data_IF_725325650464
#
_entry.id   IF_725325650464
#
_cell.length_a   1.000
_cell.length_b   1.000
_cell.length_c   1.000
_cell.angle_alpha   90.00
_cell.angle_beta   90.00
_cell.angle_gamma   90.00
#
_symmetry.space_group_name_H-M   'P 1'
#
loop_
_entity.id
_entity.type
_entity.pdbx_description
1 polymer ?
#
# COMPACT_ATOMS: atom_id res chain seq x y z
N UNK A 1 27.47 2.67 10.25
CA UNK A 1 26.27 2.34 10.74
C UNK A 1 26.26 1.42 9.80
N UNK A 2 26.11 1.77 8.67
CA UNK A 2 25.33 0.94 7.24
C UNK A 2 26.39 0.03 6.44
N UNK A 3 26.31 -1.01 7.21
CA UNK A 3 26.44 -2.11 6.47
C UNK A 3 25.44 -3.05 5.93
N UNK A 4 26.01 -3.86 4.62
CA UNK A 4 24.75 -5.31 4.54
C UNK A 4 24.29 -5.97 5.71
N UNK A 5 24.91 -6.11 6.24
CA UNK A 5 24.85 -7.10 7.14
C UNK A 5 23.58 -6.50 8.49
N UNK A 6 22.90 -5.17 8.12
CA UNK A 6 21.95 -4.72 8.71
C UNK A 6 20.90 -4.90 8.16
N UNK A 7 20.41 -5.54 6.74
CA UNK A 7 19.72 -5.91 5.87
C UNK A 7 19.27 -7.33 6.19
N UNK A 8 20.73 -8.15 6.77
CA UNK A 8 20.07 -9.86 7.36
C UNK A 8 19.34 -9.57 8.89
N UNK A 9 19.35 -7.93 9.30
CA UNK A 9 18.61 -8.05 10.23
C UNK A 9 16.99 -7.56 10.25
N UNK A 10 16.53 -7.39 8.80
CA UNK A 10 15.14 -7.47 8.94
C UNK A 10 14.16 -7.51 9.53
N UNK A 11 14.09 -9.13 9.40
CA UNK A 11 12.71 -10.06 10.01
C UNK A 11 12.49 -9.52 11.30
N UNK A 12 14.61 -9.50 12.21
CA UNK A 12 13.86 -8.85 13.57
C UNK A 12 13.40 -8.01 13.87
N UNK A 13 14.11 -6.99 13.15
CA UNK A 13 13.18 -5.37 13.17
C UNK A 13 11.92 -5.59 12.68
N UNK A 14 11.47 -5.97 11.96
CA UNK A 14 10.29 -6.29 11.39
C UNK A 14 9.30 -6.55 12.48
N UNK A 15 9.74 -7.60 13.37
CA UNK A 15 8.78 -8.47 14.05
C UNK A 15 8.52 -7.39 15.30
N UNK A 16 7.88 -6.13 15.10
CA UNK A 16 7.43 -5.10 15.94
C UNK A 16 6.10 -5.31 15.88
N UNK A 17 5.40 -4.62 17.26
CA UNK A 17 3.65 -4.94 17.26
C UNK A 17 3.25 -4.05 16.03
N UNK A 18 3.93 -2.75 16.41
CA UNK A 18 3.80 -1.52 15.55
C UNK A 18 3.97 -1.80 14.32
N UNK A 19 4.74 -2.32 13.19
CA UNK A 19 4.83 -2.80 11.93
C UNK A 19 3.85 -3.46 11.45
N UNK A 20 3.83 -4.68 12.74
CA UNK A 20 2.83 -6.08 11.83
C UNK A 20 1.29 -5.35 11.68
N UNK A 21 0.99 -4.56 12.89
CA UNK A 21 -0.27 -4.01 12.96
C UNK A 21 -0.87 -2.91 11.83
N UNK A 22 0.17 -2.23 11.52
CA UNK A 22 0.39 -0.95 10.17
C UNK A 22 0.14 -2.07 9.35
N UNK A 23 0.90 -3.21 8.86
CA UNK A 23 0.84 -4.06 7.88
C UNK A 23 -0.89 -4.37 7.76
N UNK A 24 -1.41 -5.23 8.92
CA UNK A 24 -2.61 -6.12 8.80
C UNK A 24 -3.85 -4.85 8.42
N UNK A 25 -3.80 -3.81 9.05
CA UNK A 25 -4.48 -2.59 8.99
C UNK A 25 -4.97 -2.33 7.38
N UNK A 26 -3.18 -2.19 6.40
CA UNK A 26 -3.59 -2.06 5.36
C UNK A 26 -3.67 -3.62 4.35
N UNK A 27 -3.61 -4.28 4.85
CA UNK A 27 -3.91 -5.07 4.07
C UNK A 27 -5.59 -5.93 4.62
N UNK A 28 -6.03 -5.56 5.49
CA UNK A 28 -7.56 -5.64 5.95
C UNK A 28 -8.26 -4.79 4.89
N UNK A 29 -7.67 -3.61 4.97
CA UNK A 29 -8.58 -2.05 4.64
C UNK A 29 -8.66 -2.57 2.58
N UNK A 30 -7.05 -2.93 1.87
CA UNK A 30 -6.96 -3.04 0.93
C UNK A 30 -7.99 -4.18 0.23
N UNK A 31 -8.29 -5.72 1.58
CA UNK A 31 -8.85 -6.64 1.01
C UNK A 31 -10.10 -6.17 0.50
N UNK A 32 -10.95 -5.59 1.47
CA UNK A 32 -11.64 -5.19 1.47
C UNK A 32 -12.06 -4.64 0.36
N UNK A 33 -11.31 -3.19 -0.04
CA UNK A 33 -12.01 -2.45 -0.99
C UNK A 33 -11.56 -3.18 -2.44
N UNK A 34 -10.75 -4.32 -2.45
CA UNK A 34 -10.67 -5.02 -3.64
C UNK A 34 -11.79 -5.93 -3.72
N UNK A 35 -12.53 -6.63 -2.78
CA UNK A 35 -13.68 -7.57 -2.58
C UNK A 35 -14.52 -6.88 -3.02
N UNK A 36 -14.88 -5.54 -2.64
CA UNK A 36 -15.97 -5.02 -2.56
C UNK A 36 -16.09 -4.40 -4.66
N UNK A 37 -14.83 -4.06 -5.12
CA UNK A 37 -14.83 -3.59 -6.25
C UNK A 37 -15.20 -5.15 -7.29
N UNK A 38 -14.91 -6.06 -6.87
CA UNK A 38 -14.67 -7.33 -7.16
C UNK A 38 -16.11 -7.77 -7.37
N UNK A 39 -16.49 -7.61 -6.21
CA UNK A 39 -18.19 -8.20 -6.21
C UNK A 39 -19.18 -7.19 -7.21
N UNK A 40 -18.57 -5.71 -7.07
CA UNK A 40 -19.61 -4.77 -7.91
C UNK A 40 -18.87 -5.84 -9.69
N UNK A 41 -17.89 -5.84 -10.31
CA UNK A 41 -17.14 -6.74 -11.77
C UNK A 41 -18.48 -7.43 -11.74
N UNK A 42 -18.70 -8.46 -10.97
CA UNK A 42 -19.27 -9.35 -10.90
C UNK A 42 -21.03 -9.64 -10.98
N UNK A 43 -21.23 -8.70 -10.27
CA UNK A 43 -22.74 -7.89 -10.43
C UNK A 43 -23.37 -7.54 -11.67
N UNK A 44 -22.63 -7.18 -12.28
CA UNK A 44 -23.07 -6.39 -13.75
C UNK A 44 -23.02 -7.80 -15.14
N UNK A 45 -22.58 -8.57 -14.67
CA UNK A 45 -22.52 -10.28 -15.13
C UNK A 45 -23.69 -10.61 -15.27
N UNK A 46 -24.46 -11.17 -16.73
CA UNK A 46 -26.26 -11.86 -16.60
C UNK A 46 -25.82 -13.05 -16.11
N UNK A 47 -24.84 -13.41 -16.66
CA UNK A 47 -24.69 -14.90 -16.25
C UNK A 47 -24.00 -15.53 -14.43
N UNK A 48 -24.11 -14.40 -13.79
CA UNK A 48 -23.61 -14.79 -12.43
C UNK A 48 -24.48 -13.62 -11.07
N UNK A 49 -24.97 -14.14 -10.92
CA UNK A 49 -25.66 -13.42 -8.97
C UNK A 49 -24.28 -13.45 -7.82
N UNK A 50 -24.84 -12.51 -7.45
CA UNK A 50 -23.67 -12.37 -5.98
C UNK A 50 -23.69 -13.36 -5.13
N UNK A 51 -25.10 -14.22 -4.93
CA UNK A 51 -24.76 -15.11 -4.34
C UNK A 51 -24.24 -16.26 -5.01
N UNK A 52 -24.13 -16.50 -6.11
CA UNK A 52 -23.44 -17.98 -6.79
C UNK A 52 -21.81 -16.93 -6.55
N UNK A 53 -21.86 -15.83 -6.78
CA UNK A 53 -20.14 -15.75 -6.46
C UNK A 53 -20.05 -15.64 -5.09
N UNK A 54 -20.76 -15.61 -3.91
CA UNK A 54 -20.86 -15.50 -2.35
C UNK A 54 -19.64 -17.41 -2.53
N UNK A 55 -21.22 -17.74 -2.91
CA UNK A 55 -20.73 -19.30 -3.10
C UNK A 55 -19.54 -20.24 -3.53
N UNK A 56 -18.96 -19.39 -4.41
CA UNK A 56 -17.67 -19.80 -5.36
C UNK A 56 -16.08 -19.35 -4.15
N UNK A 57 -16.81 -18.10 -4.25
CA UNK A 57 -15.50 -17.17 -3.78
C UNK A 57 -15.54 -16.78 -2.31
N UNK A 58 -16.63 -16.70 -1.65
CA UNK A 58 -16.96 -16.27 -0.42
C UNK A 58 -16.51 -14.77 -0.18
N UNK A 59 -15.08 -14.50 0.85
CA UNK A 59 -14.84 -13.02 0.89
C UNK A 59 -13.45 -12.52 0.18
N UNK A 60 -12.74 -13.39 -0.58
CA UNK A 60 -12.22 -12.98 -1.88
C UNK A 60 -12.32 -13.42 -3.01
N UNK A 61 -13.39 -13.14 -4.13
CA UNK A 61 -13.63 -13.30 -5.17
C UNK A 61 -12.44 -12.66 -5.85
N UNK A 62 -11.79 -13.99 -7.22
CA UNK A 62 -11.09 -13.06 -8.62
C UNK A 62 -11.59 -13.90 -9.19
N UNK A 63 -11.31 -13.18 -10.70
CA UNK A 63 -11.73 -13.00 -11.90
C UNK A 63 -10.86 -14.34 -12.55
N UNK A 64 -11.19 -15.58 -12.79
CA UNK A 64 -10.49 -16.42 -13.44
C UNK A 64 -10.59 -15.88 -14.91
N UNK A 65 -9.34 -15.71 -15.77
CA UNK A 65 -9.51 -15.54 -16.90
C UNK A 65 -10.28 -16.89 -17.57
N UNK A 66 -10.53 -16.90 -18.86
CA UNK A 66 -10.70 -18.54 -19.29
C UNK A 66 -11.58 -19.40 -18.89
N UNK A 67 -12.57 -19.11 -17.87
CA UNK A 67 -13.42 -19.73 -17.17
C UNK A 67 -14.85 -18.71 -17.04
N UNK A 68 -14.73 -17.60 -17.39
CA UNK A 68 -15.79 -16.43 -17.00
C UNK A 68 -15.48 -15.37 -18.17
N UNK A 69 -16.57 -15.05 -18.94
CA UNK A 69 -16.53 -14.14 -20.12
C UNK A 69 -16.29 -12.62 -19.69
N UNK A 70 -15.54 -12.59 -19.40
CA UNK A 70 -15.29 -10.79 -17.96
C UNK A 70 -15.49 -9.90 -19.38
N UNK A 71 -16.17 -8.81 -19.47
CA UNK A 71 -16.59 -7.92 -20.38
C UNK A 71 -15.32 -7.01 -20.17
N UNK A 72 -15.16 -6.01 -21.25
CA UNK A 72 -13.94 -4.56 -20.81
C UNK A 72 -14.63 -4.39 -19.71
N UNK A 73 -15.55 -3.50 -19.52
CA UNK A 73 -15.99 -2.94 -18.80
C UNK A 73 -15.88 -3.73 -17.15
N UNK A 74 -16.08 -4.42 -16.89
CA UNK A 74 -16.06 -5.38 -15.68
C UNK A 74 -14.35 -5.74 -15.43
N UNK A 75 -13.86 -5.68 -16.54
CA UNK A 75 -12.30 -5.95 -16.51
C UNK A 75 -11.66 -4.31 -15.38
N UNK A 76 -12.15 -3.37 -16.30
CA UNK A 76 -11.98 -2.01 -15.67
C UNK A 76 -12.41 -1.66 -14.09
N UNK A 77 -13.41 -2.30 -14.00
CA UNK A 77 -13.90 -1.85 -12.48
C UNK A 77 -13.18 -3.22 -11.69
N UNK A 78 -12.26 -4.24 -11.85
CA UNK A 78 -12.03 -5.50 -11.33
C UNK A 78 -10.23 -4.56 -11.35
N UNK A 79 -9.73 -4.16 -12.41
CA UNK A 79 -8.88 -3.27 -12.57
C UNK A 79 -8.14 -2.29 -11.29
N UNK A 80 -9.64 -0.77 -11.49
CA UNK A 80 -9.37 -0.09 -9.82
C UNK A 80 -9.43 -0.67 -8.89
N UNK A 81 -10.25 -1.56 -8.18
CA UNK A 81 -10.28 -2.21 -7.54
C UNK A 81 -8.56 -3.04 -7.07
N UNK A 82 -7.95 -3.66 -7.73
CA UNK A 82 -6.50 -4.14 -7.99
C UNK A 82 -5.81 -2.85 -7.92
N UNK A 83 -6.00 -1.78 -8.40
CA UNK A 83 -4.94 -0.57 -8.04
C UNK A 83 -5.24 0.24 -7.14
N UNK A 84 -6.37 0.52 -6.28
CA UNK A 84 -6.73 0.30 -4.90
C UNK A 84 -5.87 -0.09 -4.03
N UNK A 85 -5.78 -1.44 -3.87
CA UNK A 85 -5.59 -2.00 -3.22
C UNK A 85 -3.97 -2.09 -3.70
N UNK A 86 -3.23 -2.03 -4.09
CA UNK A 86 -1.93 -1.88 -4.16
C UNK A 86 -1.77 -0.30 -3.94
N UNK A 87 -2.50 0.34 -3.92
CA UNK A 87 -1.77 2.13 -3.27
C UNK A 87 -2.56 1.99 -2.00
N UNK A 88 -3.35 0.94 -1.10
CA UNK A 88 -3.24 1.00 0.17
C UNK A 88 -2.23 0.13 0.30
N UNK A 89 -1.35 -0.48 -0.14
CA UNK A 89 -0.25 -1.35 0.38
C UNK A 89 0.90 0.13 0.36
N UNK A 90 0.94 0.24 -0.47
CA UNK A 90 2.71 1.34 -1.09
C UNK A 90 2.35 2.18 0.11
N UNK A 91 0.60 3.18 1.00
CA UNK A 91 0.56 3.34 1.76
C UNK A 91 1.26 2.97 3.35
N UNK A 92 0.89 1.42 3.59
CA UNK A 92 0.92 0.57 4.44
C UNK A 92 2.44 0.36 4.46
N UNK A 93 3.48 -0.09 3.41
CA UNK A 93 4.92 0.17 3.34
C UNK A 93 5.67 1.46 3.76
N UNK A 94 5.08 2.48 3.40
CA UNK A 94 5.98 3.66 3.41
C UNK A 94 5.57 4.33 5.13
N UNK A 95 4.43 3.63 5.29
CA UNK A 95 3.90 4.13 7.07
C UNK A 95 5.10 3.27 7.94
N UNK A 96 5.17 2.07 7.71
CA UNK A 96 5.82 1.21 8.38
C UNK A 96 8.06 1.71 8.06
N UNK A 97 8.04 2.02 6.76
CA UNK A 97 9.23 2.81 6.40
C UNK A 97 9.90 3.77 7.43
N UNK A 98 8.69 4.51 7.28
CA UNK A 98 8.65 5.86 8.37
C UNK A 98 8.82 5.64 9.88
N UNK A 99 8.21 4.56 10.37
CA UNK A 99 8.45 4.05 12.14
C UNK A 99 9.98 2.98 11.77
N UNK A 100 10.60 2.66 10.90
CA UNK A 100 11.84 1.84 10.78
C UNK A 100 13.02 3.09 10.80
N UNK A 101 12.71 3.90 10.19
CA UNK A 101 13.53 5.45 9.85
C UNK A 101 14.18 5.97 11.74
N UNK A 102 12.71 5.90 11.87
CA UNK A 102 12.64 6.85 13.81
C UNK A 102 13.33 5.43 14.33
N UNK A 103 12.75 4.68 14.18
CA UNK A 103 13.65 3.15 15.35
C UNK A 103 15.15 3.13 15.18
N UNK A 104 15.53 3.72 13.74
CA UNK A 104 17.15 3.53 13.99
C UNK A 104 17.57 4.93 14.28
N UNK A 105 16.77 6.02 14.06
CA UNK A 105 17.12 6.92 15.08
C UNK A 105 17.46 6.72 16.87
N UNK A 106 17.23 6.08 16.91
CA UNK A 106 16.72 5.85 18.53
C UNK A 106 15.16 6.17 18.71
N UNK A 107 14.10 6.62 17.97
CA UNK A 107 12.97 7.38 18.51
C UNK A 107 12.22 5.68 18.63
N UNK A 108 11.93 5.10 20.08
CA UNK A 108 11.48 3.95 19.66
C UNK A 108 10.20 4.49 19.83
N UNK A 109 9.68 5.34 20.35
CA UNK A 109 8.60 5.63 20.85
C UNK A 109 7.49 6.34 20.01
N UNK A 110 8.00 6.14 18.41
CA UNK A 110 7.07 7.10 17.33
C UNK A 110 5.86 5.96 17.25
N UNK A 111 4.54 6.91 17.16
CA UNK A 111 3.36 6.53 17.22
C UNK A 111 2.58 6.08 15.38
N UNK A 112 1.88 5.25 15.76
CA UNK A 112 1.24 4.19 14.52
C UNK A 112 0.38 5.32 13.82
N UNK A 113 -0.02 6.36 14.69
CA UNK A 113 -0.74 7.33 14.32
C UNK A 113 -0.35 8.21 13.20
N UNK A 114 0.83 8.81 14.26
CA UNK A 114 2.06 9.67 12.98
C UNK A 114 2.94 9.45 11.81
N UNK A 115 2.86 7.94 11.83
CA UNK A 115 3.52 7.16 10.90
C UNK A 115 2.15 7.14 9.20
N UNK A 116 0.97 6.93 9.74
CA UNK A 116 -0.03 6.59 9.05
C UNK A 116 -0.36 8.38 8.55
N UNK A 117 -0.22 9.00 9.39
CA UNK A 117 -0.55 10.66 8.93
C UNK A 117 0.87 11.29 7.77
N UNK A 118 2.02 10.85 8.95
CA UNK A 118 3.22 10.98 7.24
C UNK A 118 2.96 10.16 6.12
N UNK A 119 2.40 9.26 5.95
CA UNK A 119 2.19 8.11 4.61
C UNK A 119 1.19 8.96 4.28
N UNK A 120 0.59 9.37 4.86
CA UNK A 120 -0.74 10.19 3.78
C UNK A 120 -0.59 11.70 3.28
N UNK A 121 0.39 12.36 4.08
CA UNK A 121 1.31 13.41 3.51
C UNK A 121 1.75 12.96 2.11
N UNK A 122 2.81 12.02 2.42
CA UNK A 122 3.28 11.50 1.19
C UNK A 122 3.07 11.11 0.29
N UNK A 123 1.84 10.54 -0.03
CA UNK A 123 0.78 9.94 -0.25
C UNK A 123 1.35 10.41 -2.21
N UNK A 124 1.24 11.42 -2.30
CA UNK A 124 1.22 12.11 -3.27
C UNK A 124 3.00 11.53 -4.22
N UNK A 125 3.98 12.21 -3.28
CA UNK A 125 4.95 11.58 -4.20
C UNK A 125 5.07 9.89 -4.11
N UNK A 126 4.86 9.14 -3.27
CA UNK A 126 5.02 7.69 -3.44
C UNK A 126 4.06 6.67 -4.62
N UNK A 127 3.17 7.41 -4.68
CA UNK A 127 1.89 7.31 -5.96
C UNK A 127 1.98 7.60 -6.97
N UNK A 128 2.28 9.03 -7.40
CA UNK A 128 3.40 9.82 -8.55
C UNK A 128 3.98 9.18 -9.16
N UNK A 129 4.66 8.93 -8.73
CA UNK A 129 6.22 8.68 -9.27
C UNK A 129 6.13 7.16 -10.02
N UNK A 130 5.18 6.18 -9.63
CA UNK A 130 5.14 4.74 -10.68
C UNK A 130 4.04 5.50 -11.49
N UNK A 131 3.13 6.08 -11.10
CA UNK A 131 2.14 6.28 -12.29
C UNK A 131 2.96 7.05 -13.67
N UNK A 132 3.68 8.30 -13.17
CA UNK A 132 4.16 9.03 -14.43
C UNK A 132 5.04 8.02 -15.14
N UNK A 133 5.76 7.18 -14.48
CA UNK A 133 6.86 5.74 -15.43
C UNK A 133 5.76 5.72 -16.55
N UNK A 134 4.62 4.86 -15.85
CA UNK A 134 3.57 4.13 -16.17
C UNK A 134 3.41 5.25 -17.76
N UNK A 135 2.53 6.49 -17.55
CA UNK A 135 2.46 7.16 -18.36
C UNK A 135 3.32 7.65 -19.15
N UNK A 136 4.53 7.48 -18.83
CA UNK A 136 5.64 7.76 -19.52
C UNK A 136 5.77 6.55 -20.75
N UNK A 137 5.95 5.55 -20.38
CA UNK A 137 5.89 3.88 -21.12
C UNK A 137 5.02 4.17 -22.03
N UNK A 138 3.79 4.26 -21.77
CA UNK A 138 2.34 4.77 -22.35
C UNK A 138 2.25 5.54 -23.68
N UNK A 139 3.05 7.10 -23.18
CA UNK A 139 3.18 7.47 -25.06
C UNK A 139 4.52 6.92 -25.47
N UNK A 140 5.15 6.47 -25.40
CA UNK A 140 6.10 5.87 -25.89
C UNK A 140 6.14 4.51 -26.89
N UNK A 141 4.39 4.20 -26.12
CA UNK A 141 3.88 2.82 -26.77
C UNK A 141 2.68 3.78 -27.75
N UNK A 142 2.14 4.50 -27.65
CA UNK A 142 1.44 5.41 -28.70
C UNK A 142 2.11 5.70 -29.81
N UNK A 143 3.17 6.12 -29.65
CA UNK A 143 3.95 6.76 -30.79
C UNK A 143 4.52 5.44 -31.62
N UNK A 144 4.63 4.47 -30.98
CA UNK A 144 4.83 2.92 -31.78
C UNK A 144 3.64 2.64 -32.50
N UNK A 145 2.71 2.58 -31.78
CA UNK A 145 1.50 2.32 -32.86
C UNK A 145 0.96 3.76 -33.86
N UNK A 146 1.49 4.67 -33.50
CA UNK A 146 1.29 5.80 -34.33
C UNK A 146 2.53 5.60 -35.66
N UNK A 147 3.52 4.98 -35.72
CA UNK A 147 4.31 4.37 -36.51
C UNK A 147 4.27 3.40 -37.04
N UNK A 148 3.53 2.84 -36.63
CA UNK A 148 2.91 1.33 -37.11
C UNK A 148 1.88 1.34 -38.02
N UNK A 149 0.44 2.77 -37.93
CA UNK A 149 -0.30 3.03 -38.64
C UNK A 149 0.30 3.74 -39.94
N UNK A 150 1.05 4.39 -39.56
CA UNK A 150 2.05 5.53 -40.72
C UNK A 150 2.21 3.90 -41.76
N UNK A 151 3.19 3.19 -40.83
CA UNK A 151 3.76 2.00 -41.98
C UNK A 151 2.53 1.54 -42.74
N UNK A 152 0.91 1.58 -42.70
CA UNK A 152 0.17 0.81 -43.65
C UNK A 152 0.07 1.86 -45.30
N UNK A 153 0.67 2.76 -45.57
CA UNK A 153 0.52 3.56 -46.79
C UNK A 153 1.51 3.14 -47.22
N UNK A 154 1.12 2.63 -48.67
CA UNK A 154 1.62 2.03 -49.84
C UNK A 154 3.30 2.59 -50.26
N UNK A 155 3.76 1.84 -50.00
CA UNK A 155 5.04 2.25 -50.94
C UNK A 155 6.10 2.83 -49.53
N UNK A 156 5.51 4.18 -49.01
CA UNK A 156 6.29 5.07 -48.80
C UNK A 156 6.60 4.49 -46.60
N UNK A 157 5.35 3.88 -46.54
CA UNK A 157 5.43 3.66 -45.55
C UNK A 157 6.64 2.33 -44.52
N UNK A 158 6.43 1.45 -45.45
CA UNK A 158 7.28 0.47 -45.36
C UNK A 158 9.09 0.57 -45.30
N UNK A 159 9.34 1.85 -46.23
CA UNK A 159 10.66 2.37 -46.56
C UNK A 159 10.79 3.16 -45.36
N UNK A 160 10.27 4.34 -44.88
CA UNK A 160 10.37 5.34 -43.95
C UNK A 160 10.62 4.16 -42.55
N UNK A 161 9.61 3.40 -42.41
CA UNK A 161 9.77 2.46 -41.43
C UNK A 161 11.13 1.71 -41.35
N UNK A 162 11.43 1.13 -42.17
CA UNK A 162 12.85 0.26 -42.60
C UNK A 162 14.40 1.42 -42.85
N UNK A 163 13.86 2.68 -42.97
CA UNK A 163 14.86 3.77 -42.27
C UNK A 163 15.23 4.25 -40.67
N UNK A 164 14.33 3.89 -40.14
CA UNK A 164 13.91 4.15 -38.56
C UNK A 164 14.03 3.15 -37.87
N UNK A 165 14.64 2.23 -39.00
CA UNK A 165 14.39 0.49 -37.80
C UNK A 165 15.24 0.68 -36.29
N UNK A 166 16.04 1.08 -36.77
CA UNK A 166 17.36 1.52 -35.85
C UNK A 166 16.81 2.33 -34.57
N UNK A 167 16.05 3.49 -35.09
CA UNK A 167 15.46 4.16 -33.87
C UNK A 167 14.74 3.61 -33.22
N UNK A 168 13.89 2.30 -33.77
CA UNK A 168 12.77 1.74 -32.84
C UNK A 168 13.08 0.67 -32.34
N UNK A 169 14.12 0.41 -32.91
CA UNK A 169 14.84 -0.60 -31.90
C UNK A 169 15.34 -0.07 -30.53
N UNK A 170 15.92 0.97 -30.48
CA UNK A 170 16.79 1.64 -29.87
C UNK A 170 15.76 2.31 -28.64
N UNK A 171 14.74 2.64 -28.96
CA UNK A 171 12.89 3.17 -28.26
C UNK A 171 12.37 1.81 -27.49
N UNK A 172 12.40 1.08 -28.51
CA UNK A 172 11.93 -0.50 -28.08
C UNK A 172 12.62 -0.74 -26.38
N UNK A 173 14.21 -0.91 -26.69
CA UNK A 173 15.10 -1.20 -25.58
C UNK A 173 15.39 0.35 -24.47
N UNK A 174 15.20 1.23 -24.43
CA UNK A 174 14.44 2.03 -23.75
C UNK A 174 13.21 1.97 -23.03
N UNK A 175 11.97 1.83 -23.81
CA UNK A 175 10.63 1.38 -22.99
C UNK A 175 11.26 -0.12 -22.48
N UNK A 176 11.75 -0.89 -22.41
CA UNK A 176 12.10 -2.06 -21.48
C UNK A 176 13.01 -2.06 -20.21
N UNK A 177 13.82 -0.80 -20.50
CA UNK A 177 14.63 -0.74 -19.54
C UNK A 177 13.67 0.54 -18.33
N UNK A 178 12.73 1.46 -19.29
CA UNK A 178 11.37 2.14 -18.49
C UNK A 178 10.54 1.31 -17.33
N UNK A 179 10.44 0.24 -18.30
CA UNK A 179 9.73 -1.22 -17.79
C UNK A 179 10.66 -1.71 -16.41
N UNK A 180 11.49 -1.79 -16.15
CA UNK A 180 12.66 -1.89 -15.63
C UNK A 180 12.78 -1.22 -13.99
N UNK A 181 11.93 -0.02 -14.45
CA UNK A 181 12.36 0.96 -13.42
C UNK A 181 10.95 1.31 -12.95
N UNK A 182 10.06 1.16 -13.57
CA UNK A 182 9.02 0.84 -13.14
C UNK A 182 8.59 0.18 -11.98
N UNK A 183 8.87 -1.58 -12.15
CA UNK A 183 9.15 -2.00 -11.00
C UNK A 183 10.20 -2.20 -9.83
N UNK A 184 11.10 -1.08 -10.19
CA UNK A 184 11.66 -0.77 -8.87
C UNK A 184 11.27 0.34 -8.23
N UNK A 185 10.21 1.05 -9.25
CA UNK A 185 9.50 2.31 -8.34
C UNK A 185 8.57 1.46 -7.59
N UNK A 186 8.05 0.70 -7.54
CA UNK A 186 6.99 0.11 -6.96
C UNK A 186 7.50 -0.56 -5.36
N UNK A 187 9.02 -1.00 -5.58
CA UNK A 187 9.70 -1.75 -4.59
C UNK A 187 10.28 -0.41 -3.66
N UNK A 188 10.66 0.66 -4.19
CA UNK A 188 11.28 1.71 -3.34
C UNK A 188 11.08 2.83 -3.23
N UNK A 189 10.10 3.41 -4.14
CA UNK A 189 9.37 4.77 -3.83
C UNK A 189 8.56 4.81 -2.90
N UNK A 190 7.88 3.70 -1.95
CA UNK A 190 7.46 3.96 -0.26
C UNK A 190 8.52 4.11 0.42
N UNK A 191 9.74 3.44 0.42
CA UNK A 191 11.01 3.60 1.07
C UNK A 191 11.69 5.20 1.05
N UNK A 192 11.44 5.45 -0.19
CA UNK A 192 12.43 7.01 -0.75
C UNK A 192 11.65 8.01 -0.12
N UNK A 193 9.82 7.74 0.01
CA UNK A 193 8.90 9.07 0.22
C UNK A 193 9.09 9.00 1.72
N UNK A 194 8.99 7.56 2.27
CA UNK A 194 9.29 7.71 3.76
C UNK A 194 10.42 8.67 4.62
N UNK A 195 11.56 8.78 3.81
CA UNK A 195 13.32 9.67 4.23
C UNK A 195 13.05 10.38 4.41
N UNK A 196 13.75 11.64 3.52
CA UNK A 196 13.96 12.74 3.21
C UNK A 196 12.47 13.33 2.49
N UNK A 197 12.62 14.17 2.89
CA UNK A 197 11.28 15.25 2.16
C UNK A 197 11.73 15.41 0.88
N UNK A 198 11.14 14.10 0.16
CA UNK A 198 11.12 14.24 -1.55
C UNK A 198 9.71 14.93 -2.16
N UNK A 199 10.07 15.87 -3.29
CA UNK A 199 9.04 15.56 -4.24
C UNK A 199 8.68 14.21 -5.11
N UNK A 200 7.85 14.78 -6.29
CA UNK A 200 7.67 12.92 -7.32
C UNK A 200 8.80 13.28 -8.11
N UNK A 201 9.22 14.37 -8.25
CA UNK A 201 10.75 14.28 -9.42
C UNK A 201 11.80 14.04 -8.55
N UNK A 202 11.57 13.81 -7.50
CA UNK A 202 13.30 13.55 -6.53
C UNK A 202 13.40 12.08 -6.34
N UNK A 203 12.25 11.51 -5.88
CA UNK A 203 11.64 10.04 -5.81
C UNK A 203 12.11 9.69 -7.22
N UNK A 204 11.47 10.11 -8.36
CA UNK A 204 11.80 9.55 -9.58
C UNK A 204 13.18 9.35 -10.39
N UNK A 205 13.96 10.45 -9.91
CA UNK A 205 15.43 10.55 -9.83
C UNK A 205 16.16 9.60 -9.42
N UNK A 206 15.53 9.32 -7.87
CA UNK A 206 16.45 8.00 -6.93
C UNK A 206 16.38 7.02 -7.62
N UNK A 207 14.64 7.01 -8.19
CA UNK A 207 14.62 5.37 -8.28
C UNK A 207 16.02 5.10 -9.73
N UNK A 208 15.94 5.92 -10.52
CA UNK A 208 16.75 5.97 -11.38
C UNK A 208 18.32 6.22 -11.46
N UNK A 209 18.51 6.83 -10.37
CA UNK A 209 19.82 6.96 -10.19
C UNK A 209 20.20 5.39 -9.18
N UNK A 210 19.72 4.80 -8.52
CA UNK A 210 19.87 3.59 -7.39
C UNK A 210 19.78 2.57 -8.57
N UNK A 211 18.87 2.52 -9.57
CA UNK A 211 18.78 1.30 -10.88
C UNK A 211 20.51 1.15 -11.61
N UNK A 212 20.56 2.90 -11.84
CA UNK A 212 21.50 2.69 -12.57
C UNK A 212 23.45 2.30 -11.82
N UNK A 213 23.34 3.20 -10.45
CA UNK A 213 24.44 3.21 -9.90
C UNK A 213 24.45 1.74 -9.08
N UNK A 214 23.89 0.70 -8.66
CA UNK A 214 23.73 -0.32 -7.64
C UNK A 214 22.99 -1.22 -8.31
N UNK A 215 22.70 -1.51 -9.33
CA UNK A 215 21.85 -2.43 -10.00
C UNK A 215 21.83 -3.61 -9.20
N UNK A 216 23.30 -4.45 -9.47
CA UNK A 216 23.62 -5.41 -9.15
C UNK A 216 23.13 -6.00 -7.23
N UNK A 217 24.15 -4.88 -6.58
CA UNK A 217 23.13 -4.91 -5.29
C UNK A 217 22.47 -4.97 -4.85
N UNK A 218 21.20 -4.07 -5.66
CA UNK A 218 19.62 -4.01 -5.46
C UNK A 218 19.10 -5.71 -5.69
N UNK A 219 19.53 -5.99 -6.59
CA UNK A 219 18.82 -7.05 -7.69
C UNK A 219 18.92 -8.16 -6.41
N UNK A 220 20.07 -8.30 -5.79
CA UNK A 220 21.10 -9.64 -5.04
C UNK A 220 20.11 -9.25 -3.12
N UNK A 221 19.64 -7.87 -2.71
CA UNK A 221 19.45 -7.89 -1.62
C UNK A 221 17.47 -7.92 -1.68
N UNK A 222 16.99 -7.47 -2.80
CA UNK A 222 15.79 -8.00 -2.82
C UNK A 222 15.32 -9.60 -3.07
N UNK A 223 16.42 -10.44 -3.79
CA UNK A 223 16.28 -11.45 -3.48
C UNK A 223 16.04 -12.37 -2.27
N UNK A 224 17.44 -11.53 -1.27
CA UNK A 224 17.65 -11.93 0.15
C UNK A 224 16.27 -11.65 0.63
N UNK A 225 15.87 -10.71 0.60
CA UNK A 225 14.50 -10.15 1.68
C UNK A 225 13.50 -10.90 0.76
N UNK A 226 13.07 -10.94 -0.26
CA UNK A 226 12.10 -11.80 -0.81
C UNK A 226 12.42 -13.95 -0.42
N UNK A 227 13.79 -13.77 -0.11
CA UNK A 227 13.54 -15.28 1.06
C UNK A 227 13.24 -14.90 2.33
N UNK A 228 13.99 -13.71 2.65
CA UNK A 228 13.58 -14.29 4.30
C UNK A 228 12.00 -13.24 4.68
N UNK A 229 11.31 -12.81 3.73
CA UNK A 229 9.74 -12.40 3.57
C UNK A 229 8.93 -14.60 3.93
N UNK A 230 9.13 -14.88 2.67
CA UNK A 230 9.21 -16.49 2.61
C UNK A 230 9.35 -17.24 4.11
N UNK A 231 10.66 -17.40 4.55
CA UNK A 231 11.39 -18.06 5.46
C UNK A 231 10.26 -17.32 6.71
N UNK A 232 10.29 -16.15 6.89
CA UNK A 232 9.43 -15.46 8.21
C UNK A 232 8.32 -15.56 8.06
N UNK A 233 7.17 -15.45 7.17
CA UNK A 233 5.80 -15.85 7.05
C UNK A 233 5.44 -17.42 7.02
N UNK A 234 6.87 -18.37 6.53
CA UNK A 234 6.62 -19.94 6.45
C UNK A 234 7.14 -20.27 8.29
N UNK A 235 7.49 -19.85 8.88
CA UNK A 235 8.08 -19.97 10.41
C UNK A 235 6.82 -19.70 11.08
N UNK A 236 6.46 -18.14 11.11
CA UNK A 236 5.67 -17.73 11.94
C UNK A 236 4.37 -18.20 11.76
N UNK A 237 3.89 -18.65 10.51
CA UNK A 237 2.63 -19.14 9.90
C UNK A 237 2.38 -20.74 10.47
N UNK A 238 3.78 -21.76 10.41
CA UNK A 238 3.92 -22.77 10.85
C UNK A 238 3.94 -22.88 12.30
N UNK A 239 4.40 -21.68 13.34
CA UNK A 239 4.09 -21.69 15.09
C UNK A 239 2.59 -21.62 14.89
N UNK A 240 2.21 -20.24 13.91
CA UNK A 240 0.38 -20.52 14.50
C UNK A 240 -0.45 -21.43 14.25
N UNK A 241 0.23 -22.31 12.92
CA UNK A 241 -0.80 -23.76 12.53
C UNK A 241 -0.72 -24.42 14.06
N UNK A 242 0.48 -24.74 14.42
CA UNK A 242 0.45 -25.30 15.58
C UNK A 242 -0.10 -24.70 16.70
N UNK A 243 -0.41 -23.61 17.28
CA UNK A 243 -1.15 -23.09 17.84
C UNK A 243 -2.35 -23.18 17.92
N UNK A 244 -3.33 -22.85 16.40
CA UNK A 244 -4.79 -23.07 16.31
C UNK A 244 -4.59 -24.67 16.64
N UNK A 245 -4.18 -25.50 15.97
CA UNK A 245 -4.41 -27.48 16.27
C UNK A 245 -4.43 -27.17 17.90
N UNK A 246 -3.31 -26.71 18.46
CA UNK A 246 -3.39 -26.95 19.54
C UNK A 246 -4.73 -26.51 20.63
N UNK A 247 -5.20 -25.26 19.95
CA UNK A 247 -6.36 -24.66 20.62
C UNK A 247 -7.69 -25.62 20.38
N UNK A 248 -7.73 -25.76 19.14
CA UNK A 248 -8.53 -27.31 18.22
C UNK A 248 -8.91 -28.41 19.37
N UNK A 249 -7.28 -28.88 19.31
CA UNK A 249 -7.51 -30.29 20.32
C UNK A 249 -8.21 -29.79 21.85
N UNK A 250 -7.03 -29.00 22.41
CA UNK A 250 -8.53 -29.06 24.03
C UNK A 250 -9.91 -28.16 23.32
N UNK A 251 -10.25 -27.33 22.88
CA UNK A 251 -11.74 -27.32 22.82
C UNK A 251 -12.34 -28.56 21.93
N UNK A 252 -11.67 -29.52 21.10
CA UNK A 252 -12.82 -30.75 20.80
C UNK A 252 -12.89 -31.75 22.03
N UNK A 253 -11.68 -31.61 22.78
CA UNK A 253 -11.27 -32.55 24.12
C UNK A 253 -13.01 -32.10 24.56
N UNK A 254 -13.56 -31.35 25.55
CA UNK A 254 -14.72 -30.86 25.82
C UNK A 254 -15.65 -30.53 25.36
N UNK A 255 -15.59 -30.08 23.94
CA UNK A 255 -16.61 -29.05 23.03
C UNK A 255 -17.59 -30.56 22.44
N UNK A 256 -16.94 -31.48 22.36
CA UNK A 256 -17.50 -33.12 21.85
C UNK A 256 -17.81 -32.12 20.04
N UNK A 257 -19.00 -33.14 19.84
CA UNK A 257 -19.50 -32.91 18.65
C UNK A 257 -19.78 -31.70 17.63
N UNK A 258 -20.16 -30.91 18.54
CA UNK A 258 -20.56 -29.14 18.75
C UNK A 258 -19.64 -28.58 17.91
N UNK A 259 -18.20 -28.18 18.93
CA UNK A 259 -17.14 -27.78 18.33
C UNK A 259 -16.24 -28.39 17.22
N UNK A 260 -16.46 -29.67 16.88
CA UNK A 260 -16.15 -29.90 15.70
C UNK A 260 -16.76 -29.21 14.48
N UNK A 261 -17.96 -29.31 14.30
CA UNK A 261 -18.66 -28.98 13.70
C UNK A 261 -18.76 -27.29 13.49
N UNK A 262 -18.49 -26.39 14.40
CA UNK A 262 -17.84 -25.24 14.31
C UNK A 262 -16.95 -25.17 14.07
N UNK A 263 -15.92 -25.75 13.93
CA UNK A 263 -14.45 -25.75 13.24
C UNK A 263 -14.27 -26.10 12.28
N UNK A 264 -14.93 -27.03 11.69
CA UNK A 264 -15.49 -27.42 10.03
C UNK A 264 -15.77 -26.34 9.45
N UNK A 265 -16.92 -25.82 9.96
CA UNK A 265 -17.72 -25.19 9.21
C UNK A 265 -16.77 -23.22 9.29
N UNK A 266 -15.94 -22.88 10.30
CA UNK A 266 -15.02 -22.29 10.27
C UNK A 266 -13.91 -22.02 9.25
N UNK A 267 -13.45 -23.33 9.30
CA UNK A 267 -12.39 -23.82 7.97
C UNK A 267 -13.59 -23.86 6.19
N UNK A 268 -14.16 -24.31 6.52
CA UNK A 268 -15.55 -23.71 5.52
C UNK A 268 -15.15 -22.32 4.30
N UNK A 269 -14.92 -21.48 5.74
CA UNK A 269 -15.21 -20.19 5.20
C UNK A 269 -13.81 -19.58 4.53
N UNK A 270 -12.81 -19.87 4.87
CA UNK A 270 -11.53 -19.96 4.75
C UNK A 270 -11.33 -20.32 3.19
N UNK A 271 -11.87 -21.29 3.07
CA UNK A 271 -11.69 -21.66 1.52
C UNK A 271 -12.94 -21.53 0.75
N UNK A 272 -12.67 -21.30 -0.71
CA UNK A 272 -11.28 -21.64 -1.47
C UNK A 272 -10.35 -20.88 -1.92
N UNK A 273 -9.35 -21.41 -2.46
CA UNK A 273 -8.40 -21.19 -3.04
C UNK A 273 -9.12 -20.61 -4.36
N UNK A 274 -8.50 -20.25 -5.41
CA UNK A 274 -8.83 -19.88 -6.72
C UNK A 274 -8.23 -20.88 -7.29
N UNK A 275 -9.03 -21.83 -8.23
CA UNK A 275 -8.42 -22.79 -9.23
C UNK A 275 -7.48 -22.09 -9.99
N UNK A 276 -6.19 -21.78 -9.89
CA UNK A 276 -5.21 -21.82 -10.58
C UNK A 276 -4.05 -22.93 -10.51
N UNK A 277 -4.00 -23.64 -11.58
CA UNK A 277 -3.54 -24.86 -11.38
C UNK A 277 -1.62 -24.77 -10.42
N UNK A 278 -1.71 -23.75 -10.64
CA UNK A 278 0.22 -23.66 -10.22
C UNK A 278 0.02 -23.19 -8.21
N UNK A 279 -1.48 -22.16 -8.09
CA UNK A 279 -1.33 -22.02 -6.94
C UNK A 279 -2.10 -23.14 -6.04
N UNK A 280 -2.90 -23.98 -6.30
CA UNK A 280 -3.83 -24.95 -6.36
C UNK A 280 -2.34 -25.87 -5.94
N UNK A 281 -1.29 -26.25 -6.61
CA UNK A 281 -0.10 -27.30 -6.71
C UNK A 281 0.26 -26.45 -5.08
N UNK A 282 1.07 -25.29 -5.67
CA UNK A 282 1.94 -24.61 -3.94
C UNK A 282 0.94 -24.51 -2.65
N UNK A 283 -0.37 -24.33 -3.03
CA UNK A 283 -0.96 -24.48 -1.60
C UNK A 283 -1.49 -25.61 -1.54
N UNK A 284 -1.59 -26.54 -2.08
CA UNK A 284 -1.52 -28.46 -1.72
C UNK A 284 -0.81 -29.04 -0.79
N UNK A 285 0.95 -28.24 -1.26
CA UNK A 285 1.65 -28.78 -0.57
C UNK A 285 1.72 -28.10 0.64
N UNK A 286 1.54 -26.50 0.87
CA UNK A 286 1.66 -25.91 2.24
C UNK A 286 0.21 -25.71 3.71
N UNK A 287 -0.84 -25.91 2.61
CA UNK A 287 -2.04 -25.79 3.23
C UNK A 287 -3.08 -26.85 2.73
N UNK A 288 -2.87 -27.78 2.60
CA UNK A 288 -3.97 -28.93 2.37
C UNK A 288 -5.50 -28.73 2.65
N UNK A 289 -5.61 -28.09 3.57
CA UNK A 289 -6.95 -28.02 4.21
C UNK A 289 -7.64 -26.77 3.39
N UNK A 290 -7.28 -25.82 2.57
CA UNK A 290 -7.35 -24.49 2.29
C UNK A 290 -7.67 -25.09 1.11
N UNK A 291 -7.23 -25.92 0.23
CA UNK A 291 -8.06 -26.14 -1.11
C UNK A 291 -9.61 -27.13 -1.25
N UNK A 292 -8.90 -28.16 -0.46
CA UNK A 292 -10.40 -28.95 0.19
C UNK A 292 -10.67 -28.68 1.56
N UNK A 293 -11.70 -27.45 1.45
CA UNK A 293 -11.95 -27.37 2.59
C UNK A 293 -13.29 -28.52 3.09
N UNK A 294 -13.66 -28.76 4.67
CA UNK A 294 -14.40 -29.69 4.99
C UNK A 294 -15.78 -29.50 4.56
N UNK A 295 -16.41 -30.50 4.15
CA UNK A 295 -18.22 -29.96 3.86
C UNK A 295 -18.92 -29.21 4.76
N UNK A 296 -19.72 -28.38 4.34
CA UNK A 296 -20.57 -27.66 5.04
C UNK A 296 -21.47 -29.06 5.81
N UNK A 297 -21.22 -28.35 7.42
CA UNK A 297 -22.28 -29.46 8.25
C UNK A 297 -23.13 -28.18 8.94
N UNK A 298 -24.76 -29.23 8.11
CA UNK A 298 -26.05 -28.57 9.10
C UNK A 298 -25.63 -28.36 10.52
N UNK A 299 -26.14 -26.89 10.75
CA UNK A 299 -25.93 -26.66 12.43
C UNK A 299 -27.39 -25.83 12.61
N UNK A 300 -27.11 -25.45 14.42
CA UNK A 300 -28.27 -24.73 14.73
C UNK A 300 -27.77 -23.28 15.01
N UNK A 301 -28.71 -22.25 14.82
CA UNK A 301 -28.37 -21.19 14.94
C UNK A 301 -27.39 -20.39 15.37
N UNK A 302 -27.01 -21.27 16.72
CA UNK A 302 -26.03 -20.46 17.83
C UNK A 302 -24.55 -21.22 17.32
N UNK A 303 -24.65 -22.44 16.60
CA UNK A 303 -23.33 -22.87 16.02
C UNK A 303 -22.86 -22.11 14.89
N UNK A 304 -23.92 -21.61 13.95
CA UNK A 304 -23.65 -20.94 12.39
C UNK A 304 -22.98 -19.84 13.04
N UNK A 305 -23.75 -19.07 13.87
CA UNK A 305 -23.26 -17.55 14.42
C UNK A 305 -21.20 -18.11 14.74
N UNK A 306 -21.41 -18.89 15.81
CA UNK A 306 -20.09 -19.47 16.51
C UNK A 306 -19.16 -19.94 15.35
N UNK A 307 -19.23 -20.53 14.20
CA UNK A 307 -18.54 -21.04 13.01
C UNK A 307 -18.28 -19.75 12.07
N UNK A 308 -19.26 -18.56 12.05
CA UNK A 308 -19.16 -17.53 11.29
C UNK A 308 -17.56 -16.29 12.17
N UNK A 309 -17.68 -16.63 13.45
CA UNK A 309 -16.68 -15.95 14.47
C UNK A 309 -15.56 -16.62 14.08
N UNK A 310 -15.67 -17.70 14.37
CA UNK A 310 -14.15 -19.22 14.00
C UNK A 310 -13.59 -18.68 12.50
N UNK A 311 -14.55 -18.26 11.53
CA UNK A 311 -14.04 -18.39 10.08
C UNK A 311 -13.45 -16.63 10.05
N UNK A 312 -13.85 -15.85 10.90
CA UNK A 312 -13.44 -14.39 10.85
C UNK A 312 -12.00 -14.34 11.37
N UNK A 313 -12.46 -15.23 12.76
CA UNK A 313 -11.41 -15.05 13.94
C UNK A 313 -9.81 -15.72 12.92
N UNK A 314 -9.83 -16.94 12.06
CA UNK A 314 -9.12 -16.96 11.05
C UNK A 314 -8.66 -16.46 9.85
N UNK A 315 -9.18 -15.65 9.73
CA UNK A 315 -9.33 -14.64 8.76
C UNK A 315 -8.15 -13.46 9.01
N UNK A 316 -8.44 -12.88 10.12
CA UNK A 316 -7.72 -11.85 11.11
C UNK A 316 -6.12 -12.64 11.27
N UNK A 317 -6.20 -13.84 11.81
CA UNK A 317 -4.81 -14.58 12.14
C UNK A 317 -3.87 -14.79 10.56
N UNK A 318 -4.47 -14.81 9.40
CA UNK A 318 -4.00 -15.19 8.41
C UNK A 318 -3.55 -14.02 8.20
N UNK A 319 -4.10 -12.49 7.98
CA UNK A 319 -3.46 -11.25 7.93
C UNK A 319 -2.88 -10.96 8.91
N UNK A 320 -2.41 -11.55 9.96
CA UNK A 320 -1.46 -10.83 11.05
C UNK A 320 -0.52 -11.65 10.38
N UNK A 321 -0.21 -13.17 10.22
CA UNK A 321 0.63 -13.41 9.35
C UNK A 321 1.56 -13.06 8.47
N UNK A 322 0.14 -12.60 7.09
CA UNK A 322 0.36 -11.90 6.09
C UNK A 322 1.39 -10.75 6.07
N UNK A 323 0.77 -10.38 7.35
CA UNK A 323 0.78 -8.43 7.57
C UNK A 323 2.43 -8.35 7.75
N UNK A 324 3.10 -9.57 8.87
CA UNK A 324 4.32 -9.56 9.35
C UNK A 324 5.18 -10.08 7.75
N UNK A 325 4.71 -10.78 6.60
CA UNK A 325 5.76 -10.76 5.49
C UNK A 325 5.89 -9.42 4.73
N UNK A 326 4.74 -8.49 5.44
CA UNK A 326 4.65 -7.01 5.06
C UNK A 326 5.76 -6.30 5.05
N UNK A 327 5.45 -6.10 6.95
CA UNK A 327 6.51 -6.11 7.49
C UNK A 327 7.97 -6.17 7.40
N UNK A 328 8.58 -7.28 7.02
CA UNK A 328 10.09 -8.25 6.77
C UNK A 328 10.20 -6.99 5.26
N UNK A 329 9.40 -7.09 4.70
CA UNK A 329 9.02 -6.31 3.28
C UNK A 329 9.64 -4.98 3.30
N UNK A 330 9.16 -4.22 4.13
CA UNK A 330 8.87 -3.11 4.05
C UNK A 330 10.04 -2.39 4.69
N UNK A 331 10.27 -3.03 6.06
CA UNK A 331 12.18 -3.04 6.69
C UNK A 331 13.01 -3.48 6.20
N UNK A 332 12.69 -4.11 4.98
CA UNK A 332 13.79 -4.73 4.05
C UNK A 332 14.08 -3.63 2.78
N UNK A 333 13.04 -2.99 2.72
CA UNK A 333 13.05 -2.55 1.75
C UNK A 333 13.61 -0.30 2.15
N UNK A 334 13.51 -0.43 3.12
CA UNK A 334 14.25 0.70 4.05
C UNK A 334 15.89 0.62 4.00
N UNK A 335 16.10 -0.29 4.74
CA UNK A 335 17.28 -0.95 5.03
C UNK A 335 18.41 -0.81 3.91
N UNK A 336 17.43 -1.54 2.77
CA UNK A 336 18.51 -1.24 1.26
C UNK A 336 18.67 -0.14 0.71
N UNK A 337 17.26 0.60 0.83
CA UNK A 337 17.70 2.21 0.05
C UNK A 337 18.55 2.78 1.47
N UNK A 338 18.76 3.08 2.47
CA UNK A 338 18.96 3.93 3.63
C UNK A 338 20.97 3.16 2.74
N UNK A 339 21.52 1.46 2.97
CA UNK A 339 22.58 1.40 2.81
C UNK A 339 22.85 1.80 1.67
N UNK A 340 22.19 1.55 0.55
CA UNK A 340 22.36 1.73 -1.41
C UNK A 340 22.66 3.32 -1.04
N UNK A 341 22.57 4.16 -0.70
CA UNK A 341 22.11 5.73 -0.70
C UNK A 341 23.56 5.74 -0.12
N UNK A 342 23.89 5.09 1.08
CA UNK A 342 24.91 5.54 1.57
C UNK A 342 26.40 5.14 0.75
N UNK A 343 26.44 3.91 0.18
CA UNK A 343 27.66 3.50 -0.82
C UNK A 343 27.68 3.78 -2.13
N UNK A 344 26.16 5.08 -2.78
CA UNK A 344 26.13 5.58 -4.21
C UNK A 344 26.44 7.26 -3.54
N UNK A 345 26.45 7.78 -2.67
CA UNK A 345 26.30 9.10 -2.59
C UNK A 345 27.54 9.90 -1.54
N UNK A 346 27.90 8.25 -0.99
CA UNK A 346 27.89 8.95 0.88
C UNK A 346 27.72 9.52 1.71
N UNK A 347 26.49 9.96 1.84
CA UNK A 347 25.05 10.50 2.31
C UNK A 347 25.24 9.35 3.38
N UNK A 348 24.44 10.08 4.89
CA UNK A 348 24.18 9.83 5.83
C UNK A 348 22.68 9.72 5.66
N UNK A 349 21.94 8.84 5.32
CA UNK A 349 20.52 9.33 5.19
C UNK A 349 19.72 9.74 6.60
N UNK A 350 19.80 8.90 7.72
CA UNK A 350 19.45 9.42 8.96
C UNK A 350 19.74 10.46 9.83
N UNK A 351 20.65 11.01 9.56
CA UNK A 351 21.05 12.53 9.76
C UNK A 351 20.51 13.61 8.34
N UNK A 352 20.45 13.28 7.32
CA UNK A 352 19.40 14.28 6.93
C UNK A 352 18.22 13.91 7.48
N UNK A 353 17.28 13.04 7.52
CA UNK A 353 15.92 13.04 8.53
C UNK A 353 15.85 13.68 9.39
N UNK A 354 17.05 13.84 10.35
CA UNK A 354 17.11 14.53 11.71
C UNK A 354 17.90 15.86 11.24
N UNK A 355 18.37 16.60 10.34
CA UNK A 355 18.50 17.54 10.20
C UNK A 355 17.27 18.37 9.42
N UNK A 356 16.44 17.89 8.72
CA UNK A 356 15.08 18.08 8.19
C UNK A 356 13.78 17.82 9.22
N UNK A 357 13.96 17.13 10.13
CA UNK A 357 12.91 17.37 11.35
C UNK A 357 13.24 18.49 12.04
N UNK A 358 14.66 18.62 12.13
CA UNK A 358 14.59 20.35 13.59
C UNK A 358 14.67 21.41 12.16
N UNK A 359 14.99 21.64 11.25
CA UNK A 359 14.19 22.52 10.80
C UNK A 359 12.82 22.83 10.51
N UNK A 360 11.76 21.78 10.05
CA UNK A 360 11.09 21.83 10.53
C UNK A 360 10.17 22.25 11.75
N UNK A 361 10.78 21.89 12.62
CA UNK A 361 10.38 22.47 14.43
C UNK A 361 10.84 23.76 14.43
N UNK A 362 12.09 24.25 13.86
CA UNK A 362 12.16 26.03 14.05
C UNK A 362 11.03 26.84 13.08
N UNK A 363 10.79 25.81 11.97
CA UNK A 363 9.88 26.64 11.13
C UNK A 363 8.06 26.84 11.73
N UNK A 364 7.79 25.89 12.25
CA UNK A 364 6.75 25.54 13.01
C UNK A 364 6.83 26.90 14.41
N UNK A 365 7.96 27.11 15.16
CA UNK A 365 7.87 27.71 16.39
C UNK A 365 8.02 29.11 15.90
N UNK A 366 8.86 29.36 14.54
CA UNK A 366 9.04 30.57 14.45
C UNK A 366 7.20 31.20 13.70
N UNK A 367 6.70 30.08 13.08
CA UNK A 367 5.30 30.92 12.83
C UNK A 367 4.36 30.56 14.02
N UNK A 368 4.18 30.15 14.63
CA UNK A 368 3.71 30.00 16.56
C UNK A 368 3.90 31.64 17.26
N UNK A 369 5.23 32.00 16.57
CA UNK A 369 5.73 33.70 17.33
C UNK A 369 5.00 34.45 16.56
N UNK A 370 4.96 34.25 15.40
CA UNK A 370 4.61 35.84 14.44
C UNK A 370 3.33 35.50 14.21
N UNK A 371 2.35 34.79 15.04
CA UNK A 371 0.92 34.78 15.24
C UNK A 371 0.41 35.61 15.67
N UNK A 372 1.07 35.41 17.40
CA UNK A 372 0.71 36.26 18.32
C UNK A 372 1.17 38.22 17.97
N UNK A 373 2.10 38.27 17.35
CA UNK A 373 2.63 39.53 17.14
C UNK A 373 1.85 40.80 16.07
N UNK A 374 0.81 39.69 14.76
CA UNK A 374 0.22 39.81 13.95
C UNK A 374 -1.39 40.10 14.56
N UNK A 375 -1.61 39.45 15.61
CA UNK A 375 -3.29 39.65 16.46
C UNK A 375 -2.63 40.75 17.70
N UNK A 376 -1.55 40.99 18.27
CA UNK A 376 -1.85 42.06 19.28
C UNK A 376 -1.34 43.47 18.12
N UNK A 377 -0.49 43.47 16.73
CA UNK A 377 -0.85 44.28 16.09
C UNK A 377 -2.06 44.94 15.44
N UNK A 378 -3.04 43.91 15.67
CA UNK A 378 -4.51 44.48 14.59
C UNK A 378 -5.15 44.93 15.81
N UNK A 379 -5.03 44.17 17.11
CA UNK A 379 -6.23 45.02 18.07
C UNK A 379 -5.60 46.77 18.83
N UNK A 380 -4.37 46.93 18.32
CA UNK A 380 -3.93 48.22 18.80
C UNK A 380 -4.18 49.30 17.48
N UNK A 381 -4.57 48.71 16.62
CA UNK A 381 -5.02 49.77 15.58
C UNK A 381 -6.58 49.64 15.33
N UNK A 382 -7.32 49.59 16.40
CA UNK A 382 -8.47 49.14 16.49
C UNK A 382 -8.82 50.32 17.76
N UNK A 383 -8.00 49.93 18.60
CA UNK A 383 -8.38 50.90 20.07
C UNK A 383 -7.70 53.15 19.51
N UNK A 384 -8.21 53.58 18.61
CA UNK A 384 -8.14 54.69 18.91
C UNK A 384 -9.33 55.46 18.70
N UNK A 385 -9.35 56.36 20.03
CA UNK A 385 -10.73 57.05 19.94
C UNK A 385 -11.26 58.15 19.16
N UNK A 386 -12.24 58.17 18.37
CA UNK A 386 -12.69 59.38 18.03
C UNK A 386 -12.85 60.30 19.02
N UNK A 387 -12.22 61.33 19.19
CA UNK A 387 -12.45 62.83 20.10
C UNK A 387 -14.03 63.47 19.34
N UNK A 388 -15.10 63.17 20.08
CA UNK A 388 -15.36 65.13 20.83
C UNK A 388 -15.51 65.93 19.50
N UNK A 389 -16.74 66.05 18.92
CA UNK A 389 -16.96 67.90 18.77
C UNK A 389 -18.42 68.00 19.16
N UNK A 390 -18.91 68.63 20.06
CA UNK A 390 -19.34 69.57 20.72
C UNK A 390 -20.51 70.57 19.66
N UNK A 391 -21.56 70.77 20.08
CA UNK A 391 -22.12 72.07 19.98
C UNK A 391 -22.77 72.43 18.67
N UNK A 392 -23.99 73.57 18.83
CA UNK A 392 -25.33 73.34 19.92
C UNK A 392 -26.58 73.41 19.02
N UNK A 393 -27.82 73.12 20.49
CA UNK A 393 -28.94 73.91 20.52
C UNK A 393 -29.72 74.29 19.69
N UNK A 394 -30.99 74.48 18.93
CA UNK A 394 -32.11 74.75 19.54
C UNK A 394 -33.52 74.62 19.01
N UNK A 395 -34.31 74.21 19.87
CA UNK A 395 -35.36 74.56 20.39
C UNK A 395 -36.82 74.66 19.38
N UNK A 396 -37.61 73.95 19.83
CA UNK A 396 -38.54 74.44 20.26
C UNK A 396 -39.98 73.55 19.49
N UNK A 397 -40.61 73.14 20.08
CA UNK A 397 -42.56 73.08 20.40
C UNK A 397 -42.97 71.84 19.39
N UNK A 398 -43.98 71.63 20.22
CA UNK A 398 -45.32 71.53 20.22
C UNK A 398 -45.85 70.42 19.18
N UNK A 399 -46.70 69.53 19.68
CA UNK A 399 -47.57 69.44 19.94
C UNK A 399 -48.51 68.36 19.37
N UNK A 400 -49.20 67.37 19.90
CA UNK A 400 -50.50 67.54 19.81
C UNK A 400 -51.02 65.93 19.12
N UNK A 401 -51.68 65.56 20.05
CA UNK A 401 -52.88 64.37 19.70
C UNK A 401 -53.04 63.45 18.57
N UNK A 402 -53.24 62.46 18.20
CA UNK A 402 -54.44 61.94 18.53
C UNK A 402 -54.00 60.43 18.72
#
# INVERSE_FOLDING_TARGET
MYSFAQVVRAPRVAFSAKKIWIAFLGLLIGVIVYSVFTYVAYSILPEWTVKEVWRTYRYIPVPIPGVIHFPWYSWTIWGIGVALFVFIQMLSISAISKVTYEELRGNEFYEVMDALRYALKKAKANILAPITLAIFIGVFILIGCLLGLFGRIPYVGPIVIGLLFILIALAALFVIYLIIVFFVSFLLSPSIAAGVEKDVFDVLFENFSTLNEQTWRLVLWEIFIAFCVFAGVWVFGWLTKKGLLLANWVLSAWGHSWWKNVWNNGLWYLSPVPPITWVEALAARIAPTLIHGPEWVAVNWAQLVSSFCVGLGLYFIMFMVLGYGIAIWAVGQSLIYAVLVKYKDDRDLLKEIEEEEKEREKEEEEKKEEVPEKVEATETKEKKPSEEKEKPEESTKEGGET
#
